data_IF_546997960798
#
_entry.id   IF_546997960798
#
_cell.length_a   1.000
_cell.length_b   1.000
_cell.length_c   1.000
_cell.angle_alpha   90.00
_cell.angle_beta   90.00
_cell.angle_gamma   90.00
#
_symmetry.space_group_name_H-M   'P 1'
#
loop_
_entity.id
_entity.type
_entity.pdbx_description
1 polymer ?
#
# COMPACT_ATOMS: atom_id res chain seq x y z
N UNK A 1 -28.32 -14.40 -23.10
CA UNK A 1 -27.25 -14.86 -22.03
C UNK A 1 -26.46 -13.56 -21.20
N UNK A 2 -26.78 -13.07 -19.71
CA UNK A 2 -26.84 -12.26 -18.96
C UNK A 2 -25.51 -12.66 -18.18
N UNK A 3 -24.39 -12.12 -18.54
CA UNK A 3 -23.14 -12.32 -17.80
C UNK A 3 -23.14 -11.40 -16.70
N UNK A 4 -23.97 -11.99 -15.36
CA UNK A 4 -23.86 -11.43 -14.23
C UNK A 4 -22.43 -11.03 -13.98
N UNK A 5 -22.21 -9.80 -13.99
CA UNK A 5 -21.23 -8.99 -13.51
C UNK A 5 -20.55 -8.95 -11.76
N UNK A 6 -20.31 -10.30 -11.42
CA UNK A 6 -20.04 -10.59 -9.74
C UNK A 6 -18.73 -10.12 -9.73
N UNK A 7 -18.66 -9.23 -8.59
CA UNK A 7 -16.92 -9.20 -7.89
C UNK A 7 -16.31 -8.10 -8.42
N UNK A 8 -16.24 -6.93 -9.33
CA UNK A 8 -15.18 -6.07 -9.26
C UNK A 8 -16.34 -4.83 -8.17
N UNK A 9 -15.95 -4.40 -7.41
CA UNK A 9 -15.95 -2.98 -7.00
C UNK A 9 -15.39 -1.91 -7.32
N UNK A 10 -15.78 -1.30 -8.05
CA UNK A 10 -15.06 0.15 -8.80
C UNK A 10 -14.00 0.79 -8.41
N UNK A 11 -14.27 0.63 -7.22
CA UNK A 11 -13.36 1.40 -6.08
C UNK A 11 -11.69 0.79 -6.42
N UNK A 12 -11.91 -0.65 -6.37
CA UNK A 12 -10.51 -1.63 -6.55
C UNK A 12 -10.26 -2.19 -7.54
N UNK A 13 -10.15 -1.55 -8.83
CA UNK A 13 -9.82 -2.03 -10.16
C UNK A 13 -8.53 -1.69 -10.59
N UNK A 14 -7.56 -1.31 -9.73
CA UNK A 14 -6.28 -1.38 -9.83
C UNK A 14 -5.28 -2.56 -9.99
N UNK A 15 -4.66 -2.97 -10.88
CA UNK A 15 -3.12 -3.67 -10.13
C UNK A 15 -2.19 -3.13 -9.79
N UNK A 16 -1.33 -3.29 -8.92
CA UNK A 16 -0.10 -2.53 -7.94
C UNK A 16 1.10 -3.57 -8.30
N UNK A 17 2.05 -3.36 -7.57
CA UNK A 17 3.17 -4.27 -7.62
C UNK A 17 3.26 -4.37 -6.13
N UNK A 18 3.04 -5.47 -5.63
CA UNK A 18 3.88 -5.44 -4.21
C UNK A 18 5.45 -5.98 -4.05
N UNK A 19 5.95 -4.83 -3.04
CA UNK A 19 7.28 -5.43 -3.10
C UNK A 19 7.83 -5.31 -1.85
N UNK A 20 7.80 -7.04 -1.24
CA UNK A 20 8.53 -7.17 0.01
C UNK A 20 9.70 -6.39 0.52
N UNK A 21 9.21 -5.45 1.89
CA UNK A 21 11.11 -5.26 2.01
C UNK A 21 10.90 -5.52 3.22
N UNK A 22 12.44 -5.78 3.69
CA UNK A 22 13.01 -5.62 5.16
C UNK A 22 14.57 -5.57 5.75
N UNK A 23 14.80 -5.38 6.82
CA UNK A 23 16.16 -4.65 7.14
C UNK A 23 16.86 -6.23 6.95
N UNK A 24 18.55 -5.98 6.69
CA UNK A 24 19.04 -7.26 6.88
C UNK A 24 20.34 -6.72 5.74
N UNK A 25 21.59 -7.63 5.73
CA UNK A 25 22.97 -7.52 4.99
C UNK A 25 22.72 -8.39 3.58
N UNK A 26 23.42 -6.81 2.90
CA UNK A 26 23.38 -7.28 1.56
C UNK A 26 24.66 -7.78 0.94
N UNK A 27 24.94 -8.62 -0.52
CA UNK A 27 26.17 -9.40 -0.51
C UNK A 27 27.66 -8.75 -0.37
N UNK A 28 27.88 -7.66 0.23
CA UNK A 28 28.90 -7.05 0.41
C UNK A 28 28.65 -6.77 2.30
N UNK A 29 28.28 -7.43 2.77
CA UNK A 29 28.29 -7.38 4.31
C UNK A 29 27.82 -6.19 5.02
N UNK A 30 26.57 -5.23 4.19
CA UNK A 30 26.60 -4.33 5.34
C UNK A 30 24.74 -4.22 4.98
N UNK A 31 24.33 -3.92 6.17
CA UNK A 31 22.49 -3.16 6.80
C UNK A 31 22.49 -2.37 5.42
N UNK A 32 21.42 -3.20 5.23
CA UNK A 32 20.84 -2.56 4.44
C UNK A 32 19.33 -2.83 4.13
N UNK A 33 18.02 -2.09 3.48
CA UNK A 33 16.68 -2.50 3.41
C UNK A 33 17.06 -3.48 1.81
N UNK A 34 16.46 -4.99 2.08
CA UNK A 34 16.45 -5.83 1.17
C UNK A 34 15.03 -5.69 0.39
N UNK A 35 14.84 -5.66 -0.84
CA UNK A 35 13.80 -5.39 -1.10
C UNK A 35 13.06 -6.70 -2.16
N UNK A 36 12.29 -7.89 -2.01
CA UNK A 36 12.09 -8.86 -2.92
C UNK A 36 11.58 -8.60 -4.79
N UNK A 37 11.36 -9.05 -5.12
CA UNK A 37 11.15 -9.20 -6.50
C UNK A 37 9.73 -8.64 -6.22
N UNK A 38 9.40 -7.42 -6.89
CA UNK A 38 8.06 -7.17 -7.16
C UNK A 38 6.37 -8.10 -7.79
N UNK A 39 5.56 -8.17 -7.14
CA UNK A 39 4.56 -9.43 -7.34
C UNK A 39 3.27 -8.48 -7.92
N UNK A 40 2.72 -8.54 -9.13
CA UNK A 40 1.76 -8.17 -9.27
C UNK A 40 0.15 -8.76 -8.16
N UNK A 41 -0.41 -7.60 -8.07
CA UNK A 41 -1.64 -7.81 -7.12
C UNK A 41 -3.00 -6.69 -7.77
N UNK A 42 -4.00 -7.84 -8.07
CA UNK A 42 -5.34 -7.40 -8.70
C UNK A 42 -5.77 -6.54 -7.70
N UNK A 43 -7.22 -6.29 -8.18
CA UNK A 43 -8.71 -5.67 -7.24
C UNK A 43 -7.61 -4.40 -5.84
N UNK A 44 -6.93 -3.85 -6.30
CA UNK A 44 -6.22 -2.72 -5.10
C UNK A 44 -6.97 -1.04 -5.49
N UNK A 45 -6.57 -0.10 -4.86
CA UNK A 45 -7.29 1.20 -4.93
C UNK A 45 -5.94 1.78 -3.98
N UNK A 46 -5.31 2.89 -4.68
CA UNK A 46 -4.66 3.89 -3.97
C UNK A 46 -5.19 5.30 -3.86
N UNK A 47 -5.56 5.69 -2.81
CA UNK A 47 -6.06 6.97 -2.81
C UNK A 47 -5.52 8.10 -2.25
N UNK A 48 -5.67 9.20 -2.69
CA UNK A 48 -5.20 10.12 -1.56
C UNK A 48 -6.06 9.93 -0.32
N UNK A 49 -5.07 10.41 1.03
CA UNK A 49 -5.74 10.71 2.24
C UNK A 49 -5.81 11.91 2.51
N UNK A 50 -6.42 12.70 3.37
CA UNK A 50 -6.52 14.35 3.52
C UNK A 50 -4.94 14.50 3.97
N UNK A 51 -4.60 15.49 3.58
CA UNK A 51 -3.01 15.96 4.31
C UNK A 51 -3.51 16.89 5.60
N UNK A 52 -2.70 16.52 6.89
CA UNK A 52 -2.96 17.55 7.77
C UNK A 52 -1.08 17.83 8.03
N UNK A 53 -1.93 19.54 7.72
CA UNK A 53 -0.74 20.50 8.12
C UNK A 53 -0.13 20.67 9.52
N UNK A 54 0.89 20.25 9.60
CA UNK A 54 1.84 20.54 10.98
C UNK A 54 2.36 22.31 10.43
N UNK A 55 1.71 22.99 11.29
CA UNK A 55 2.02 24.57 11.62
C UNK A 55 3.29 24.16 12.87
N UNK A 56 4.26 24.01 12.67
CA UNK A 56 5.12 24.05 13.71
C UNK A 56 6.47 25.22 13.32
N UNK A 57 6.51 25.35 14.78
CA UNK A 57 7.61 26.74 14.47
C UNK A 57 8.63 26.76 13.50
N UNK A 58 9.47 25.49 13.17
CA UNK A 58 10.44 25.38 12.32
C UNK A 58 10.41 24.72 11.18
N UNK A 59 9.62 24.70 10.58
CA UNK A 59 8.87 23.93 9.29
C UNK A 59 7.68 23.54 8.65
N UNK A 60 6.85 24.44 8.02
CA UNK A 60 5.80 23.28 6.81
C UNK A 60 6.21 22.37 6.10
N UNK A 61 5.56 20.61 6.95
CA UNK A 61 5.77 20.11 6.73
C UNK A 61 4.40 19.61 6.09
N UNK A 62 4.04 19.66 4.77
CA UNK A 62 3.10 19.17 4.26
C UNK A 62 3.43 17.71 4.63
N UNK A 63 2.73 16.17 4.87
CA UNK A 63 2.77 14.96 4.74
C UNK A 63 1.93 14.84 3.83
N UNK A 64 1.72 14.46 2.95
CA UNK A 64 0.73 13.57 1.29
C UNK A 64 0.41 12.49 2.32
N UNK A 65 -0.57 11.91 2.52
CA UNK A 65 -0.76 10.36 2.90
C UNK A 65 -1.70 9.73 1.93
N UNK A 66 -1.70 8.71 1.85
CA UNK A 66 -2.85 7.35 0.66
C UNK A 66 -3.02 6.88 1.37
N UNK A 67 -4.27 6.31 0.59
CA UNK A 67 -4.95 4.67 1.71
C UNK A 67 -4.74 4.11 0.99
N UNK A 68 -4.11 2.99 0.99
CA UNK A 68 -4.32 1.70 0.60
C UNK A 68 -5.43 0.56 1.00
N UNK A 69 -6.03 0.63 -0.09
CA UNK A 69 -7.10 -0.56 -0.08
C UNK A 69 -6.55 -2.36 -1.16
N UNK A 70 -6.30 -3.77 -0.85
CA UNK A 70 -5.95 -4.58 -1.38
C UNK A 70 -6.93 -5.51 -0.92
N UNK A 71 -6.44 -6.95 -1.63
CA UNK A 71 -7.32 -8.10 -1.37
C UNK A 71 -7.15 -8.48 0.11
N UNK A 72 -7.81 -9.38 0.97
CA UNK A 72 -7.65 -9.96 1.94
C UNK A 72 -6.57 -10.94 2.13
N UNK A 73 -5.60 -10.91 3.24
CA UNK A 73 -4.65 -12.12 2.97
C UNK A 73 -2.82 -11.85 2.54
N UNK A 74 -3.15 -10.46 1.45
CA UNK A 74 -2.21 -10.39 0.54
C UNK A 74 -0.42 -10.11 1.50
N UNK A 75 -1.02 -10.60 2.83
CA UNK A 75 0.69 -10.25 3.39
C UNK A 75 1.63 -8.92 3.56
N UNK A 76 0.81 -8.00 3.11
CA UNK A 76 1.38 -6.59 3.31
C UNK A 76 2.22 -6.53 4.72
N UNK A 77 3.43 -6.57 5.07
CA UNK A 77 3.92 -5.85 6.10
C UNK A 77 4.35 -3.92 6.03
N UNK A 78 5.18 -3.84 7.52
CA UNK A 78 5.16 -2.38 7.73
C UNK A 78 6.41 -2.38 6.88
N UNK A 79 6.79 -0.84 6.41
CA UNK A 79 8.32 -0.92 5.18
C UNK A 79 8.20 -1.22 3.95
N UNK A 80 6.78 -2.18 3.22
CA UNK A 80 6.70 -2.85 2.17
C UNK A 80 6.52 -1.66 1.16
N UNK A 81 6.55 -1.70 -0.19
CA UNK A 81 6.76 -1.28 -1.21
C UNK A 81 5.19 -1.59 -2.01
N UNK A 82 4.56 -0.26 -2.66
CA UNK A 82 3.47 -0.58 -3.15
C UNK A 82 3.92 0.22 -4.72
N UNK A 83 3.63 -0.66 -5.54
CA UNK A 83 3.84 0.60 -6.61
C UNK A 83 2.59 0.54 -7.57
N UNK A 84 1.80 1.96 -7.59
CA UNK A 84 0.66 2.12 -8.22
C UNK A 84 0.82 3.13 -9.23
N UNK A 85 0.84 3.37 -10.41
CA UNK A 85 0.33 3.78 -11.76
C UNK A 85 1.63 4.66 -12.01
N UNK A 86 2.42 3.63 -12.07
CA UNK A 86 4.01 4.11 -11.80
C UNK A 86 4.55 5.49 -10.73
N UNK A 87 3.71 5.01 -9.62
CA UNK A 87 4.33 5.96 -8.23
C UNK A 87 4.78 4.93 -7.46
N UNK A 88 5.75 4.90 -6.46
CA UNK A 88 6.20 4.10 -5.48
C UNK A 88 6.06 5.00 -4.30
N UNK A 89 5.06 3.84 -3.18
CA UNK A 89 4.54 3.87 -1.84
C UNK A 89 5.45 3.51 -0.54
N UNK A 90 5.58 3.87 0.43
CA UNK A 90 6.13 2.87 1.10
C UNK A 90 5.05 3.19 2.39
N UNK A 91 4.84 1.93 2.57
CA UNK A 91 3.61 1.27 3.74
C UNK A 91 4.20 2.09 5.05
N UNK A 92 3.26 2.89 5.34
CA UNK A 92 3.70 3.62 7.01
C UNK A 92 2.56 3.20 8.06
N UNK A 93 3.71 2.53 8.91
CA UNK A 93 2.78 2.14 10.39
C UNK A 93 2.68 0.67 9.85
N UNK A 94 1.56 0.04 10.40
CA UNK A 94 0.96 -1.54 10.67
C UNK A 94 -0.32 -1.39 9.61
N UNK A 95 -0.19 -2.24 8.19
CA UNK A 95 -1.22 -2.54 7.89
C UNK A 95 -2.98 -3.18 8.84
N UNK A 96 -3.57 -3.48 8.12
CA UNK A 96 -4.63 -3.83 9.23
C UNK A 96 -5.62 -4.67 8.13
N UNK A 97 -6.80 -5.23 8.53
CA UNK A 97 -7.60 -6.15 7.86
C UNK A 97 -8.98 -5.92 8.27
N UNK A 98 -9.27 -4.78 7.26
CA UNK A 98 -11.06 -4.35 7.64
C UNK A 98 -11.94 -5.91 7.38
N UNK A 99 -12.57 -6.37 8.26
CA UNK A 99 -13.78 -7.51 8.43
C UNK A 99 -14.46 -6.91 8.50
N UNK A 100 -15.60 -7.43 7.12
CA UNK A 100 -16.86 -7.16 7.41
C UNK A 100 -17.80 -9.02 7.53
N UNK A 101 -18.55 -8.65 7.76
CA UNK A 101 -19.86 -9.52 7.85
C UNK A 101 -19.53 -10.21 6.31
N UNK A 102 -20.07 -9.84 5.33
CA UNK A 102 -19.83 -10.14 4.11
C UNK A 102 -17.93 -10.34 3.63
N UNK A 103 -17.98 -11.48 2.86
CA UNK A 103 -16.61 -11.87 2.76
C UNK A 103 -16.17 -10.78 1.38
N UNK A 104 -17.10 -10.08 0.81
CA UNK A 104 -16.54 -9.20 -0.44
C UNK A 104 -16.08 -7.80 -0.08
N UNK A 105 -16.93 -7.54 1.52
CA UNK A 105 -16.18 -6.07 1.83
C UNK A 105 -15.28 -6.48 2.86
N UNK A 106 -14.29 -7.73 3.11
CA UNK A 106 -13.23 -7.72 3.96
C UNK A 106 -12.11 -7.48 2.87
N UNK A 107 -10.84 -6.22 3.27
CA UNK A 107 -9.78 -6.10 2.40
C UNK A 107 -8.59 -5.95 3.55
N UNK A 108 -7.57 -5.52 3.21
CA UNK A 108 -6.03 -5.29 3.37
C UNK A 108 -6.36 -3.72 3.24
N UNK A 109 -5.83 -2.92 4.67
CA UNK A 109 -5.69 -1.58 4.47
C UNK A 109 -4.49 -1.69 4.94
N UNK A 110 -4.06 -0.13 4.25
CA UNK A 110 -2.30 0.79 5.19
C UNK A 110 -2.79 2.27 4.77
N UNK A 111 -1.78 2.48 6.05
CA UNK A 111 -1.86 3.98 5.39
C UNK A 111 -0.24 3.94 4.07
N UNK A 112 -0.26 4.80 3.32
CA UNK A 112 1.37 5.11 2.20
C UNK A 112 1.73 6.54 2.29
N UNK A 113 2.84 6.53 2.14
CA UNK A 113 3.73 8.01 2.22
C UNK A 113 4.29 7.53 0.79
N UNK A 114 4.52 8.81 -0.12
CA UNK A 114 5.64 8.46 -1.11
C UNK A 114 6.60 8.09 -1.15
N UNK A 115 7.77 7.14 -1.47
CA UNK A 115 8.61 6.76 -1.46
C UNK A 115 9.91 7.72 -2.21
N UNK A 116 10.86 8.01 -1.41
CA UNK A 116 11.74 8.83 -1.76
C UNK A 116 13.66 8.57 -2.01
N UNK A 117 13.85 7.69 -1.75
CA UNK A 117 15.02 6.47 -2.01
C UNK A 117 15.47 6.06 -0.18
#
# INVERSE_FOLDING_TARGET
MGALMFGRSVLMDQTVKHIARHYGEDDRGNEAWIEADPVEVEHCSVQPLDSVEYLTAAADRTVSRWQFFGPPGMGLAHTDLIEADGTKYEVDGKPSVARSVSAFLTHTTAILKEYTG
#
